data_IF_199082602985
#
_entry.id   IF_199082602985
#
_cell.length_a   1.000
_cell.length_b   1.000
_cell.length_c   1.000
_cell.angle_alpha   90.00
_cell.angle_beta   90.00
_cell.angle_gamma   90.00
#
_symmetry.space_group_name_H-M   'P 1'
#
loop_
_entity.id
_entity.type
_entity.pdbx_description
1 polymer ?
#
# COMPACT_ATOMS: atom_id res chain seq x y z
N UNK A 1 4.28 -15.12 -8.76
CA UNK A 1 4.65 -13.45 -9.39
C UNK A 1 3.59 -12.45 -9.57
N UNK A 2 3.14 -11.41 -8.42
CA UNK A 2 2.18 -10.68 -8.41
C UNK A 2 2.32 -9.71 -9.27
N UNK A 3 2.96 -8.98 -9.55
CA UNK A 3 2.89 -7.94 -10.83
C UNK A 3 2.68 -8.13 -12.17
N UNK A 4 1.80 -8.23 -12.66
CA UNK A 4 1.64 -8.84 -14.18
C UNK A 4 2.50 -8.35 -15.14
N UNK A 5 3.22 -7.40 -14.98
CA UNK A 5 4.64 -6.23 -16.27
C UNK A 5 5.53 -7.77 -15.66
N UNK A 6 5.89 -7.60 -14.82
CA UNK A 6 7.03 -8.68 -14.56
C UNK A 6 6.93 -9.98 -14.62
N UNK A 7 5.61 -10.40 -14.42
CA UNK A 7 4.91 -11.69 -14.84
C UNK A 7 5.17 -12.21 -16.78
N UNK A 8 4.54 -10.79 -17.27
CA UNK A 8 4.76 -11.33 -19.18
C UNK A 8 6.22 -10.95 -19.35
N UNK A 9 7.08 -9.97 -18.23
CA UNK A 9 8.94 -9.54 -18.85
C UNK A 9 9.40 -11.09 -18.68
N UNK A 10 8.97 -11.85 -17.59
CA UNK A 10 9.83 -12.97 -17.01
C UNK A 10 9.34 -14.03 -18.19
N UNK A 11 7.93 -14.37 -18.47
CA UNK A 11 7.89 -14.94 -20.13
C UNK A 11 8.47 -14.35 -20.84
N UNK A 12 8.69 -13.50 -21.35
CA UNK A 12 9.27 -13.21 -22.76
C UNK A 12 11.01 -13.48 -22.53
N UNK A 13 11.43 -13.37 -20.87
CA UNK A 13 12.79 -14.00 -20.97
C UNK A 13 12.99 -15.02 -20.71
N UNK A 14 11.72 -15.91 -21.57
CA UNK A 14 12.29 -17.67 -20.96
C UNK A 14 12.50 -17.90 -19.53
N UNK A 15 11.43 -17.56 -18.77
CA UNK A 15 11.68 -17.79 -17.13
C UNK A 15 12.66 -17.13 -15.96
N UNK A 16 13.63 -16.06 -17.13
CA UNK A 16 14.57 -15.43 -16.29
C UNK A 16 13.48 -14.15 -15.59
N UNK A 17 13.87 -13.93 -14.31
CA UNK A 17 13.53 -12.92 -13.75
C UNK A 17 14.00 -11.52 -13.74
N UNK A 18 12.79 -10.69 -15.50
CA UNK A 18 13.05 -9.88 -15.67
C UNK A 18 12.37 -8.78 -14.61
N UNK A 19 12.85 -6.92 -13.82
CA UNK A 19 12.99 -6.64 -13.29
C UNK A 19 11.78 -5.76 -14.04
N UNK A 20 10.61 -5.22 -13.82
CA UNK A 20 9.56 -3.72 -14.35
C UNK A 20 9.49 -2.83 -13.65
N UNK A 21 8.99 -1.74 -13.71
CA UNK A 21 8.74 -0.78 -12.95
C UNK A 21 7.53 -1.15 -12.04
N UNK A 22 7.35 -0.69 -10.56
CA UNK A 22 6.08 -0.93 -9.96
C UNK A 22 5.72 0.25 -9.94
N UNK A 23 4.26 0.28 -10.09
CA UNK A 23 2.84 1.18 -10.03
C UNK A 23 1.83 0.47 -8.87
N UNK A 24 2.19 1.29 -7.91
CA UNK A 24 1.48 0.79 -6.98
C UNK A 24 -0.20 0.81 -6.77
N UNK A 25 -0.31 -0.73 -6.90
CA UNK A 25 -2.34 -1.23 -6.92
C UNK A 25 -2.62 -1.20 -5.18
N UNK A 26 -3.39 -0.68 -4.67
CA UNK A 26 -4.12 -0.51 -3.34
C UNK A 26 -5.46 -0.92 -4.19
N UNK A 27 -6.01 -1.94 -3.85
CA UNK A 27 -6.91 -2.48 -3.85
C UNK A 27 -8.05 -2.26 -2.54
N UNK A 28 -6.97 -2.93 -1.55
CA UNK A 28 -7.54 -2.63 0.30
C UNK A 28 -7.45 -1.99 1.08
N UNK A 29 -8.33 -1.33 1.82
CA UNK A 29 -7.86 -0.38 2.56
C UNK A 29 -7.22 -0.65 3.17
N UNK A 30 -6.60 0.85 3.68
CA UNK A 30 -5.20 1.08 4.88
C UNK A 30 -5.86 0.02 6.67
N UNK A 31 -4.69 -0.70 7.12
CA UNK A 31 -4.88 -1.04 8.34
C UNK A 31 -3.87 -1.13 9.24
N UNK A 32 -3.53 -0.94 10.19
CA UNK A 32 -4.87 -1.08 11.11
C UNK A 32 -5.46 0.68 11.29
N UNK A 33 -6.82 0.60 10.88
CA UNK A 33 -7.46 1.76 11.23
C UNK A 33 -7.56 2.46 12.35
N UNK A 34 -7.60 3.75 13.02
CA UNK A 34 -8.09 4.03 14.35
C UNK A 34 -9.03 3.63 14.69
N UNK A 35 -9.20 3.07 15.90
CA UNK A 35 -10.12 2.06 17.27
C UNK A 35 -11.05 3.11 17.75
N UNK A 36 -11.04 4.72 16.99
CA UNK A 36 -11.95 5.55 18.09
C UNK A 36 -12.45 6.62 17.43
N UNK A 37 -11.70 7.43 16.52
CA UNK A 37 -11.81 8.29 15.85
C UNK A 37 -12.16 8.06 14.34
N UNK A 38 -13.36 8.79 14.50
CA UNK A 38 -14.44 8.51 12.83
C UNK A 38 -14.24 9.94 12.66
N UNK A 39 -13.63 9.81 10.95
CA UNK A 39 -13.82 10.59 10.02
C UNK A 39 -14.77 10.54 9.32
N UNK A 40 -15.84 11.44 8.59
CA UNK A 40 -17.00 10.92 7.45
C UNK A 40 -18.04 9.80 8.12
N UNK A 41 -17.95 9.43 8.80
CA UNK A 41 -18.51 7.62 9.10
C UNK A 41 -17.71 6.79 8.76
N UNK A 42 -15.72 6.83 8.79
CA UNK A 42 -15.10 6.19 8.10
C UNK A 42 -14.02 6.17 8.87
N UNK A 43 -13.51 4.87 9.84
CA UNK A 43 -12.27 5.24 10.29
C UNK A 43 -11.30 5.96 10.42
N UNK A 44 -10.51 6.77 10.87
CA UNK A 44 -9.28 7.53 10.34
C UNK A 44 -8.21 6.95 10.41
N UNK A 45 -7.50 7.50 9.68
CA UNK A 45 -6.15 6.95 9.14
C UNK A 45 -5.16 7.55 9.83
N UNK A 46 -4.03 6.41 10.85
CA UNK A 46 -3.02 7.54 11.53
C UNK A 46 -1.58 6.35 11.06
N UNK A 47 -0.75 7.07 11.51
CA UNK A 47 0.50 7.12 11.15
C UNK A 47 1.07 5.63 11.05
N UNK A 48 0.72 5.25 12.00
CA UNK A 48 0.84 3.42 12.11
C UNK A 48 0.44 2.51 11.14
N UNK A 49 -0.77 2.87 10.30
CA UNK A 49 -1.28 2.64 9.40
C UNK A 49 -0.97 2.64 7.45
N UNK A 50 -0.91 0.76 7.46
CA UNK A 50 -0.23 0.77 6.63
C UNK A 50 -1.01 -0.18 5.45
N UNK A 51 -0.76 0.12 4.45
CA UNK A 51 -1.31 0.01 2.66
C UNK A 51 -0.60 -1.29 1.73
N UNK A 52 -1.14 -2.37 2.17
CA UNK A 52 -0.16 -3.77 1.42
C UNK A 52 -0.97 -3.46 -0.06
N UNK A 53 0.09 -3.10 -0.75
CA UNK A 53 0.02 -3.23 -2.42
C UNK A 53 -0.61 -4.78 -2.93
N UNK A 54 -1.14 -4.88 -3.62
CA UNK A 54 -1.88 -6.60 -4.41
C UNK A 54 -0.31 -7.06 -5.09
N UNK A 55 0.89 -6.71 -5.52
CA UNK A 55 2.10 -7.01 -5.71
C UNK A 55 2.75 -7.39 -4.76
N UNK A 56 2.02 -7.42 -3.53
CA UNK A 56 3.30 -7.71 -2.33
C UNK A 56 4.18 -6.02 -1.42
N UNK A 57 3.79 -5.06 -2.37
CA UNK A 57 4.59 -3.88 -1.76
C UNK A 57 3.72 -3.51 -0.13
N UNK A 58 4.57 -2.83 0.54
CA UNK A 58 3.79 -1.93 1.56
C UNK A 58 4.23 -0.81 1.50
N UNK A 59 2.97 0.55 1.69
CA UNK A 59 3.06 1.72 1.61
C UNK A 59 2.61 1.97 3.32
N UNK A 60 3.78 3.11 3.60
CA UNK A 60 3.70 3.55 4.91
C UNK A 60 3.63 5.33 4.44
N UNK A 61 2.85 5.67 6.12
CA UNK A 61 2.65 6.76 5.83
C UNK A 61 4.21 7.32 6.54
N UNK A 62 4.78 8.07 6.31
CA UNK A 62 6.40 8.63 6.77
C UNK A 62 6.13 10.17 7.13
N UNK A 63 4.96 10.84 6.81
CA UNK A 63 4.58 12.03 7.27
C UNK A 63 3.42 12.33 6.61
N UNK A 64 2.48 12.83 7.77
CA UNK A 64 1.11 12.80 8.01
C UNK A 64 0.77 14.40 7.83
N UNK A 65 1.62 15.35 7.79
CA UNK A 65 1.44 16.67 7.15
C UNK A 65 0.55 17.35 8.61
N UNK A 66 -0.37 17.04 9.53
CA UNK A 66 -0.70 17.14 10.37
C UNK A 66 -0.45 16.86 11.58
N UNK A 67 -0.12 18.58 12.43
CA UNK A 67 0.53 18.25 13.60
C UNK A 67 0.22 18.48 14.94
N UNK A 68 -1.28 18.71 14.86
CA UNK A 68 -2.22 19.23 15.89
C UNK A 68 -2.83 18.24 16.52
N UNK A 69 -3.22 16.99 16.04
CA UNK A 69 -4.14 16.43 16.24
C UNK A 69 -3.21 14.56 15.90
N UNK A 70 -2.83 14.01 17.11
CA UNK A 70 -2.30 12.47 16.83
C UNK A 70 -3.24 11.37 17.15
N UNK A 71 -3.94 11.02 16.67
CA UNK A 71 -4.91 9.96 16.07
C UNK A 71 -4.43 8.35 17.29
N UNK A 72 -4.75 7.62 17.60
CA UNK A 72 -4.17 6.23 17.90
C UNK A 72 -4.78 5.30 17.64
#
# INVERSE_FOLDING_TARGET
>A
LANPTVAAATSAALGVLTPMPCIPVTAAPWAPPSATVLVGNMPALNNTAKCRCNWGGVISISNAGQTAIEIP
#
